data_IF_886327223040
#
_entry.id   IF_886327223040
#
_cell.length_a   1.000
_cell.length_b   1.000
_cell.length_c   1.000
_cell.angle_alpha   90.00
_cell.angle_beta   90.00
_cell.angle_gamma   90.00
#
_symmetry.space_group_name_H-M   'P 1'
#
loop_
_entity.id
_entity.type
_entity.pdbx_description
1 polymer ?
#
# COMPACT_ATOMS: atom_id res chain seq x y z
N UNK A 1 -92.95 47.87 65.09
CA UNK A 1 -92.64 47.15 64.19
C UNK A 1 -91.69 45.58 64.57
N UNK A 2 -92.21 44.52 63.86
CA UNK A 2 -91.81 43.57 64.29
C UNK A 2 -90.60 43.00 63.87
N UNK A 3 -89.09 42.89 64.73
CA UNK A 3 -88.10 42.39 64.19
C UNK A 3 -88.13 40.87 63.64
N UNK A 4 -87.67 40.39 62.74
CA UNK A 4 -88.08 39.03 62.13
C UNK A 4 -86.50 38.61 62.64
N UNK A 5 -85.97 38.35 63.56
CA UNK A 5 -85.10 37.35 63.46
C UNK A 5 -85.06 36.11 62.90
N UNK A 6 -83.52 35.73 61.86
CA UNK A 6 -83.28 34.72 60.87
C UNK A 6 -83.39 33.80 61.63
N UNK A 7 -84.55 32.89 61.05
CA UNK A 7 -85.06 31.53 61.57
C UNK A 7 -83.07 30.27 61.64
N UNK A 8 -83.79 29.94 62.62
CA UNK A 8 -82.12 29.42 63.38
C UNK A 8 -82.08 28.40 62.41
N UNK A 9 -82.72 27.29 61.53
CA UNK A 9 -82.91 26.53 60.58
C UNK A 9 -82.26 27.19 59.66
N UNK A 10 -82.46 28.12 59.00
CA UNK A 10 -81.83 28.67 57.88
C UNK A 10 -80.01 28.61 58.05
N UNK A 11 -79.66 29.01 59.18
CA UNK A 11 -77.94 29.25 59.78
C UNK A 11 -77.54 27.85 60.15
N UNK A 12 -78.31 26.61 60.52
CA UNK A 12 -78.00 25.43 60.73
C UNK A 12 -77.76 24.76 59.04
N UNK A 13 -78.60 25.05 58.16
CA UNK A 13 -78.53 24.71 56.87
C UNK A 13 -77.56 25.30 55.66
N UNK A 14 -77.04 26.32 56.31
CA UNK A 14 -75.76 27.42 55.91
C UNK A 14 -74.80 26.50 56.48
N UNK A 15 -74.40 26.26 57.70
CA UNK A 15 -73.39 26.06 58.31
C UNK A 15 -72.90 24.56 57.96
N UNK A 16 -74.41 23.78 57.52
CA UNK A 16 -74.26 22.41 56.85
C UNK A 16 -73.56 22.00 55.39
N UNK A 17 -74.18 23.04 54.66
CA UNK A 17 -73.46 23.36 53.18
C UNK A 17 -71.84 23.84 53.53
N UNK A 18 -71.51 24.89 54.12
CA UNK A 18 -70.13 24.99 54.04
C UNK A 18 -68.80 24.12 54.57
N UNK A 19 -69.95 23.21 55.86
CA UNK A 19 -68.99 21.75 55.87
C UNK A 19 -69.16 21.12 55.43
N UNK A 20 -69.67 20.92 54.13
CA UNK A 20 -69.55 19.94 52.93
C UNK A 20 -68.79 20.38 51.71
N UNK A 21 -69.07 21.83 51.81
CA UNK A 21 -67.76 22.19 51.09
C UNK A 21 -66.77 22.06 51.53
N UNK A 22 -66.50 22.72 52.49
CA UNK A 22 -64.81 22.29 52.94
C UNK A 22 -64.73 21.13 53.39
N UNK A 23 -65.38 19.82 53.41
CA UNK A 23 -64.92 18.55 52.99
C UNK A 23 -64.58 18.16 51.56
N UNK A 24 -65.05 19.08 50.90
CA UNK A 24 -65.04 18.44 49.28
C UNK A 24 -63.70 19.23 48.92
N UNK A 25 -63.47 20.46 49.33
CA UNK A 25 -62.24 21.59 49.01
C UNK A 25 -60.97 20.52 49.49
N UNK A 26 -60.91 20.15 50.77
CA UNK A 26 -59.96 19.07 51.65
C UNK A 26 -59.56 17.77 50.76
N UNK A 27 -60.79 17.31 50.32
CA UNK A 27 -60.73 15.86 49.30
C UNK A 27 -60.42 16.85 47.68
N UNK A 28 -60.59 17.29 47.27
CA UNK A 28 -59.68 18.25 46.32
C UNK A 28 -58.03 18.62 46.30
N UNK A 29 -58.03 19.23 47.14
CA UNK A 29 -56.96 19.80 47.69
C UNK A 29 -55.60 18.26 47.73
N UNK A 30 -56.26 17.60 48.60
CA UNK A 30 -55.46 15.86 48.80
C UNK A 30 -55.72 15.24 47.49
N UNK A 31 -56.51 15.46 46.71
CA UNK A 31 -55.78 14.55 45.21
C UNK A 31 -55.32 15.66 44.57
N UNK A 32 -54.93 16.83 44.97
CA UNK A 32 -54.08 17.53 43.92
C UNK A 32 -53.08 17.32 44.74
N UNK A 33 -52.40 17.39 45.72
CA UNK A 33 -51.24 17.07 46.51
C UNK A 33 -50.70 15.83 46.07
N UNK A 34 -51.28 14.72 46.32
CA UNK A 34 -51.36 13.41 45.48
C UNK A 34 -50.37 13.70 43.67
N UNK A 35 -51.02 14.37 43.10
CA UNK A 35 -50.86 14.01 42.10
C UNK A 35 -49.59 14.73 41.55
N UNK A 36 -49.20 16.16 42.25
CA UNK A 36 -47.80 16.59 42.65
C UNK A 36 -46.73 15.84 42.71
N UNK A 37 -47.20 15.05 44.07
CA UNK A 37 -45.99 13.91 44.34
C UNK A 37 -45.83 13.41 43.25
N UNK A 38 -46.63 12.38 42.83
CA UNK A 38 -46.43 12.05 41.23
C UNK A 38 -45.55 12.42 40.17
N UNK A 39 -45.92 13.23 40.34
CA UNK A 39 -45.28 14.32 38.80
C UNK A 39 -44.12 14.36 39.33
N UNK A 40 -43.88 15.00 40.85
CA UNK A 40 -42.29 15.37 41.24
C UNK A 40 -41.14 13.94 40.80
N UNK A 41 -42.07 12.77 41.49
CA UNK A 41 -41.24 11.21 41.42
C UNK A 41 -41.24 11.10 40.16
N UNK A 42 -41.98 11.32 38.66
CA UNK A 42 -41.89 10.84 37.23
C UNK A 42 -40.58 12.45 37.01
N UNK A 43 -40.23 13.65 37.23
CA UNK A 43 -39.50 14.27 36.93
C UNK A 43 -38.20 13.71 37.62
N UNK A 44 -38.04 13.65 38.80
CA UNK A 44 -36.59 13.37 39.22
C UNK A 44 -36.34 11.55 38.47
N UNK A 45 -37.36 10.51 38.39
CA UNK A 45 -37.07 9.56 37.54
C UNK A 45 -36.14 9.80 36.18
N UNK A 46 -36.81 11.22 34.83
CA UNK A 46 -36.52 11.32 34.26
C UNK A 46 -35.05 12.29 34.31
N UNK A 47 -34.81 12.98 35.27
CA UNK A 47 -33.62 13.26 35.89
C UNK A 47 -32.54 12.77 35.76
N UNK A 48 -32.97 11.69 36.59
CA UNK A 48 -31.68 10.25 36.46
C UNK A 48 -31.18 10.18 35.35
N UNK A 49 -32.52 9.66 34.30
CA UNK A 49 -31.84 8.96 32.85
C UNK A 49 -31.27 10.09 32.57
N UNK A 50 -31.75 11.11 32.44
CA UNK A 50 -30.84 12.41 31.88
C UNK A 50 -29.50 12.38 32.24
N UNK A 51 -29.17 12.67 32.98
CA UNK A 51 -27.62 12.01 33.70
C UNK A 51 -27.34 10.93 33.22
N UNK A 52 -27.59 9.92 33.11
CA UNK A 52 -27.26 8.45 32.52
C UNK A 52 -26.99 8.81 31.32
N UNK A 53 -27.52 9.15 30.74
CA UNK A 53 -27.74 9.40 28.84
C UNK A 53 -26.69 10.53 28.74
N UNK A 54 -26.32 11.77 29.10
CA UNK A 54 -25.54 12.26 28.91
C UNK A 54 -23.82 12.17 29.49
N UNK A 55 -23.96 11.19 30.61
CA UNK A 55 -22.46 10.45 30.89
C UNK A 55 -21.87 9.32 29.78
N UNK A 56 -22.94 8.72 28.96
CA UNK A 56 -22.73 8.04 28.07
C UNK A 56 -22.39 8.45 26.76
N UNK A 57 -22.89 9.28 26.62
CA UNK A 57 -22.94 10.19 25.36
C UNK A 57 -21.12 10.75 25.36
N UNK A 58 -21.02 11.76 26.63
CA UNK A 58 -19.60 11.98 26.98
C UNK A 58 -18.79 11.05 26.79
N UNK A 59 -19.03 9.80 27.00
CA UNK A 59 -18.08 8.75 27.17
C UNK A 59 -17.67 8.10 25.53
N UNK A 60 -18.89 7.87 24.85
CA UNK A 60 -18.57 7.88 23.62
C UNK A 60 -18.34 8.64 22.41
N UNK A 61 -18.57 10.57 22.70
CA UNK A 61 -18.08 11.27 21.87
C UNK A 61 -16.26 11.04 22.40
N UNK A 62 -16.03 11.07 23.76
CA UNK A 62 -14.52 10.78 23.84
C UNK A 62 -13.98 9.48 23.27
N UNK A 63 -14.66 8.46 23.27
CA UNK A 63 -13.94 7.32 22.48
C UNK A 63 -13.68 8.03 21.02
N UNK A 64 -14.52 8.75 20.37
CA UNK A 64 -14.61 8.42 18.94
C UNK A 64 -13.89 9.87 18.66
N UNK A 65 -13.16 10.46 19.78
CA UNK A 65 -12.71 12.27 19.28
C UNK A 65 -11.03 11.44 19.63
N UNK A 66 -10.61 10.10 20.00
CA UNK A 66 -9.19 9.49 20.07
C UNK A 66 -8.64 9.38 18.97
N UNK A 67 -7.44 10.27 18.43
CA UNK A 67 -6.83 10.12 17.34
C UNK A 67 -5.34 10.17 17.90
N UNK A 68 -4.52 9.85 17.14
CA UNK A 68 -2.99 9.83 17.18
C UNK A 68 -2.33 11.04 17.80
N UNK A 69 -3.29 12.36 17.75
CA UNK A 69 -2.63 13.56 17.73
C UNK A 69 -3.31 14.05 19.05
N UNK A 70 -4.00 13.68 19.98
CA UNK A 70 -4.52 13.62 21.16
C UNK A 70 -4.84 12.47 22.32
N UNK A 71 -4.06 11.25 21.54
CA UNK A 71 -3.90 10.29 22.36
C UNK A 71 -2.41 9.51 21.94
N UNK A 72 -1.68 9.76 22.40
CA UNK A 72 -0.34 8.95 22.59
C UNK A 72 -0.01 7.90 21.80
N UNK A 73 -1.08 7.21 20.85
CA UNK A 73 -1.27 5.85 20.15
C UNK A 73 -0.17 6.38 19.06
N UNK A 74 0.37 5.53 18.42
CA UNK A 74 0.76 5.51 16.39
C UNK A 74 -0.25 5.92 15.88
N UNK A 75 -0.09 6.87 15.01
CA UNK A 75 -0.95 7.09 13.65
C UNK A 75 -1.23 5.92 13.08
N UNK A 76 -0.32 4.74 12.86
CA UNK A 76 -1.08 3.04 12.42
C UNK A 76 -2.18 2.79 12.80
N UNK A 77 -2.95 3.04 13.95
CA UNK A 77 -3.76 2.31 14.90
C UNK A 77 -4.84 3.64 15.07
N UNK A 78 -5.11 4.55 13.75
CA UNK A 78 -6.32 5.54 13.44
C UNK A 78 -7.25 5.16 12.49
N UNK A 79 -7.16 3.74 11.78
CA UNK A 79 -7.65 3.37 10.99
C UNK A 79 -8.09 4.23 9.81
N UNK A 80 -9.45 4.10 9.05
CA UNK A 80 -9.92 4.91 8.16
C UNK A 80 -10.12 6.34 8.46
N UNK A 81 -10.00 6.73 9.59
CA UNK A 81 -10.47 8.65 10.53
C UNK A 81 -8.91 8.89 10.01
N UNK A 82 -7.85 8.85 9.55
CA UNK A 82 -6.34 9.24 9.61
C UNK A 82 -6.98 10.66 8.41
N UNK A 83 -6.40 11.64 9.54
CA UNK A 83 -6.60 13.17 9.31
C UNK A 83 -5.38 12.90 7.78
N UNK A 84 -5.90 13.75 6.78
CA UNK A 84 -5.10 14.07 5.53
C UNK A 84 -3.46 14.41 5.72
N UNK A 85 -2.30 14.16 5.63
CA UNK A 85 -1.32 14.16 5.51
C UNK A 85 -1.06 15.56 5.09
N UNK A 86 -0.81 16.67 6.27
CA UNK A 86 -0.65 17.75 5.84
C UNK A 86 1.31 18.24 5.34
N UNK A 87 1.09 18.93 4.22
CA UNK A 87 2.51 18.70 3.52
C UNK A 87 3.04 19.42 4.58
N UNK A 88 4.39 18.73 4.99
CA UNK A 88 5.05 19.54 5.88
C UNK A 88 6.01 20.69 5.23
N UNK A 89 5.75 20.68 3.30
CA UNK A 89 6.66 21.33 2.43
C UNK A 89 6.32 22.96 2.59
N UNK A 90 7.18 23.69 3.14
CA UNK A 90 6.93 25.24 3.22
C UNK A 90 6.58 25.63 1.95
N UNK A 91 6.21 26.39 1.56
CA UNK A 91 5.80 27.78 0.24
C UNK A 91 7.09 28.21 -0.36
N UNK A 92 8.07 27.84 -0.71
CA UNK A 92 9.22 28.31 -1.26
C UNK A 92 8.92 29.39 -2.07
N UNK A 93 7.36 29.50 -2.83
CA UNK A 93 7.53 30.63 -3.47
C UNK A 93 8.17 30.56 -5.09
N UNK A 94 9.47 29.25 -5.29
CA UNK A 94 9.83 28.89 -6.52
C UNK A 94 8.90 28.26 -7.41
N UNK A 95 9.03 28.99 -8.58
CA UNK A 95 7.98 28.16 -9.80
C UNK A 95 8.57 27.08 -10.03
N UNK A 96 7.54 26.16 -10.55
CA UNK A 96 8.20 24.60 -10.95
C UNK A 96 9.13 24.63 -11.86
N UNK A 97 10.11 23.61 -11.82
CA UNK A 97 11.25 23.72 -12.89
C UNK A 97 12.89 24.03 -12.19
N UNK A 98 13.51 23.94 -12.98
CA UNK A 98 14.97 23.90 -12.75
C UNK A 98 15.10 26.15 -12.70
N UNK A 99 15.99 26.00 -11.66
CA UNK A 99 16.52 27.27 -10.87
C UNK A 99 16.98 27.87 -11.86
N UNK A 100 16.36 28.81 -12.43
CA UNK A 100 18.08 29.90 -12.83
C UNK A 100 19.04 29.75 -12.30
N UNK A 101 20.19 29.42 -13.21
CA UNK A 101 21.50 28.77 -12.61
C UNK A 101 21.94 27.38 -12.69
N UNK A 102 20.51 26.28 -12.73
CA UNK A 102 20.70 24.95 -12.42
C UNK A 102 21.19 24.67 -14.12
N UNK A 103 22.45 23.97 -13.99
CA UNK A 103 22.81 23.65 -15.61
C UNK A 103 21.98 22.14 -15.85
N UNK A 104 21.66 22.52 -17.15
CA UNK A 104 20.53 21.21 -17.87
C UNK A 104 21.46 20.12 -17.73
N UNK A 105 20.38 19.15 -17.22
CA UNK A 105 20.78 18.08 -17.34
C UNK A 105 20.60 17.32 -18.33
N UNK A 106 20.76 17.13 -19.24
CA UNK A 106 20.56 16.29 -21.09
C UNK A 106 20.43 14.73 -20.28
N UNK A 107 19.66 14.21 -20.72
CA UNK A 107 19.39 12.34 -20.94
C UNK A 107 21.27 12.10 -21.94
N UNK A 108 21.77 11.26 -21.54
CA UNK A 108 23.48 10.58 -21.55
C UNK A 108 22.55 9.43 -22.34
N UNK A 109 23.79 9.76 -23.57
CA UNK A 109 23.40 8.35 -24.13
C UNK A 109 24.04 6.99 -23.54
N UNK A 110 23.45 5.82 -23.65
CA UNK A 110 23.65 4.53 -22.45
C UNK A 110 25.28 4.27 -23.07
N UNK A 111 25.81 4.61 -24.05
CA UNK A 111 27.03 3.35 -24.91
C UNK A 111 26.60 3.85 -26.28
N UNK A 112 27.64 3.54 -27.52
CA UNK A 112 27.73 4.22 -28.86
C UNK A 112 26.46 3.13 -29.50
N UNK A 113 26.00 3.97 -30.44
CA UNK A 113 24.64 3.45 -31.21
C UNK A 113 24.99 2.03 -31.40
N UNK A 114 24.41 1.15 -31.63
CA UNK A 114 24.11 -0.45 -32.36
C UNK A 114 24.13 0.01 -33.38
N UNK A 115 23.30 0.42 -33.74
CA UNK A 115 22.52 0.97 -35.34
C UNK A 115 22.60 2.56 -35.93
N UNK A 116 23.32 2.88 -37.09
CA UNK A 116 23.57 4.38 -37.23
C UNK A 116 22.16 4.49 -38.52
N UNK A 117 21.26 4.74 -38.30
CA UNK A 117 20.45 5.53 -39.83
C UNK A 117 20.82 7.02 -39.94
N UNK A 118 21.59 6.94 -41.25
CA UNK A 118 21.62 8.38 -42.15
C UNK A 118 20.76 8.48 -43.07
N UNK A 119 19.91 9.54 -42.41
CA UNK A 119 19.25 10.54 -43.46
C UNK A 119 19.06 11.76 -44.40
N UNK A 120 19.03 10.72 -45.38
CA UNK A 120 19.26 11.80 -46.50
C UNK A 120 17.81 13.08 -46.69
N UNK A 121 18.63 14.31 -47.14
CA UNK A 121 17.58 15.25 -47.44
C UNK A 121 16.34 14.79 -48.47
N UNK A 122 15.53 14.70 -48.72
CA UNK A 122 14.42 14.33 -49.29
C UNK A 122 14.36 14.92 -51.00
N UNK A 123 15.03 15.55 -51.34
CA UNK A 123 15.51 16.52 -52.56
C UNK A 123 16.38 15.30 -53.36
N UNK A 124 17.51 14.83 -52.00
CA UNK A 124 18.08 14.22 -52.95
C UNK A 124 17.50 12.85 -53.15
N UNK A 125 16.84 11.71 -52.79
CA UNK A 125 16.39 10.85 -52.43
C UNK A 125 15.66 10.60 -54.08
N UNK A 126 15.28 11.47 -54.62
CA UNK A 126 14.90 11.07 -56.27
C UNK A 126 15.94 11.51 -57.09
N UNK A 127 17.42 11.85 -56.86
CA UNK A 127 18.47 12.26 -57.51
C UNK A 127 18.93 10.95 -58.27
N UNK A 128 19.31 11.08 -59.83
CA UNK A 128 19.46 10.13 -60.67
C UNK A 128 21.06 9.58 -60.58
N UNK A 129 21.74 10.97 -59.67
CA UNK A 129 23.29 10.66 -58.88
C UNK A 129 23.08 10.67 -57.84
N UNK A 130 22.08 9.62 -57.44
CA UNK A 130 21.98 9.57 -55.36
C UNK A 130 23.28 8.43 -55.85
N UNK A 131 23.51 7.44 -56.14
CA UNK A 131 24.49 6.10 -56.18
C UNK A 131 25.58 6.78 -56.06
N UNK A 132 26.03 6.86 -57.18
CA UNK A 132 27.60 7.91 -57.51
C UNK A 132 27.85 8.74 -55.88
N UNK A 133 27.05 9.70 -55.52
CA UNK A 133 27.05 10.42 -54.76
C UNK A 133 27.70 10.13 -53.35
N UNK A 134 26.89 8.48 -53.03
CA UNK A 134 27.30 7.75 -51.68
C UNK A 134 28.41 7.37 -52.13
N UNK A 135 28.82 7.07 -53.49
CA UNK A 135 30.38 6.00 -53.63
C UNK A 135 31.23 7.02 -53.33
N UNK A 136 31.30 8.83 -53.47
CA UNK A 136 32.35 9.47 -53.56
C UNK A 136 32.35 9.54 -52.13
N UNK A 137 31.76 9.64 -51.00
CA UNK A 137 31.46 9.41 -49.74
C UNK A 137 31.72 10.62 -49.23
N UNK A 138 32.02 11.37 -49.75
CA UNK A 138 32.05 13.24 -49.41
C UNK A 138 31.03 14.49 -49.71
N UNK A 139 30.34 13.48 -50.20
CA UNK A 139 28.48 14.62 -50.96
C UNK A 139 27.84 14.79 -49.35
N UNK A 140 27.67 14.37 -48.56
CA UNK A 140 27.36 14.42 -47.44
C UNK A 140 27.58 13.85 -45.75
N UNK A 141 27.49 15.21 -45.02
CA UNK A 141 28.13 15.15 -43.63
C UNK A 141 27.05 15.41 -42.64
N UNK A 142 27.53 14.22 -41.20
CA UNK A 142 26.62 14.38 -40.24
C UNK A 142 26.56 16.21 -39.54
N UNK A 143 25.29 16.47 -39.88
CA UNK A 143 25.42 17.68 -38.88
C UNK A 143 24.42 18.09 -38.00
N UNK A 144 23.80 17.02 -37.73
CA UNK A 144 23.09 16.57 -36.18
C UNK A 144 22.59 15.66 -35.84
N UNK A 145 23.32 14.87 -34.97
CA UNK A 145 22.48 13.39 -34.32
C UNK A 145 21.47 13.72 -33.05
N UNK A 146 20.72 12.62 -33.26
CA UNK A 146 19.26 12.14 -32.49
C UNK A 146 20.03 10.69 -32.00
N UNK A 147 18.93 10.32 -30.87
CA UNK A 147 19.18 9.11 -30.69
C UNK A 147 17.76 8.24 -30.25
N UNK A 148 17.21 7.42 -30.63
CA UNK A 148 16.27 6.78 -29.70
C UNK A 148 16.88 5.63 -29.39
N UNK A 149 16.34 5.26 -28.15
CA UNK A 149 16.87 4.17 -26.91
C UNK A 149 15.46 3.07 -26.79
N UNK A 150 16.02 2.32 -27.51
CA UNK A 150 15.09 0.98 -27.78
C UNK A 150 15.43 -0.22 -26.45
N UNK A 151 14.58 -0.73 -25.67
CA UNK A 151 14.53 -2.22 -24.87
C UNK A 151 14.33 -2.90 -25.97
N UNK A 152 15.39 -4.02 -26.27
CA UNK A 152 15.11 -5.38 -27.14
C UNK A 152 14.98 -6.34 -26.37
N UNK A 153 14.04 -7.18 -25.56
CA UNK A 153 14.03 -8.28 -25.14
C UNK A 153 14.11 -10.00 -25.72
N UNK A 154 15.19 -10.36 -25.87
CA UNK A 154 15.12 -11.68 -26.47
C UNK A 154 15.72 -12.65 -25.88
N UNK A 155 14.85 -13.97 -26.04
CA UNK A 155 15.23 -15.46 -25.32
C UNK A 155 16.50 -16.08 -26.16
N UNK A 156 17.31 -16.41 -25.64
CA UNK A 156 18.15 -17.69 -26.31
C UNK A 156 18.16 -18.93 -26.19
N UNK A 157 17.61 -19.44 -26.77
CA UNK A 157 17.73 -20.98 -26.40
C UNK A 157 18.76 -22.07 -27.15
N UNK A 158 19.79 -22.91 -26.18
CA UNK A 158 20.55 -23.73 -26.34
C UNK A 158 19.99 -25.10 -26.73
N UNK A 159 19.96 -26.27 -27.62
CA UNK A 159 19.87 -27.25 -27.83
C UNK A 159 21.16 -27.39 -27.01
N UNK A 160 21.24 -29.16 -26.68
CA UNK A 160 22.06 -29.72 -25.97
C UNK A 160 22.03 -30.73 -26.67
N UNK A 161 22.41 -31.44 -27.83
CA UNK A 161 22.46 -32.69 -28.41
C UNK A 161 23.54 -33.78 -28.00
N UNK A 162 23.19 -34.85 -27.27
CA UNK A 162 23.95 -35.91 -27.44
C UNK A 162 24.01 -36.62 -28.88
N UNK A 163 25.50 -36.83 -28.87
CA UNK A 163 25.81 -37.71 -30.41
C UNK A 163 26.44 -38.53 -29.73
N UNK A 164 25.92 -39.96 -30.68
CA UNK A 164 26.26 -41.27 -31.46
C UNK A 164 26.94 -41.46 -32.56
N UNK A 165 28.62 -42.41 -32.13
CA UNK A 165 29.53 -42.38 -33.33
C UNK A 165 28.01 -43.47 -34.32
N UNK A 166 27.47 -43.55 -35.09
CA UNK A 166 26.99 -44.54 -35.85
C UNK A 166 27.42 -45.06 -37.09
N UNK A 167 28.16 -44.53 -37.71
CA UNK A 167 29.82 -45.38 -38.29
C UNK A 167 31.03 -44.45 -38.05
N UNK A 168 32.12 -45.30 -37.15
CA UNK A 168 32.80 -45.14 -36.60
C UNK A 168 33.88 -45.63 -37.29
N UNK A 169 34.96 -45.03 -38.30
CA UNK A 169 35.91 -46.35 -38.84
C UNK A 169 36.70 -46.90 -38.30
N UNK A 170 37.04 -46.21 -37.07
CA UNK A 170 37.75 -47.25 -35.90
C UNK A 170 36.95 -48.74 -35.45
N UNK A 171 35.75 -49.34 -35.88
CA UNK A 171 35.41 -49.92 -35.84
C UNK A 171 34.23 -50.53 -34.65
N UNK A 172 33.91 -49.84 -33.82
CA UNK A 172 33.32 -49.84 -32.33
C UNK A 172 31.95 -48.62 -32.40
N UNK A 173 31.15 -49.05 -31.95
CA UNK A 173 29.66 -47.95 -32.01
C UNK A 173 30.31 -47.73 -30.69
N UNK A 174 30.36 -46.46 -30.67
CA UNK A 174 30.36 -45.68 -29.47
C UNK A 174 28.94 -45.17 -29.08
N UNK A 175 29.03 -45.69 -27.75
CA UNK A 175 27.43 -44.75 -26.69
C UNK A 175 27.34 -43.67 -27.21
N UNK A 176 26.14 -43.05 -27.06
CA UNK A 176 25.62 -41.62 -26.96
C UNK A 176 26.44 -40.85 -25.57
N UNK A 177 27.09 -39.61 -25.84
CA UNK A 177 27.50 -39.03 -25.45
C UNK A 177 26.48 -38.66 -24.27
N UNK A 178 27.22 -38.64 -22.76
CA UNK A 178 25.86 -37.65 -21.52
C UNK A 178 26.09 -36.42 -21.56
N UNK A 179 24.83 -36.09 -21.23
CA UNK A 179 24.82 -34.82 -20.95
C UNK A 179 25.75 -34.25 -19.58
N UNK A 180 26.06 -32.97 -19.65
CA UNK A 180 26.80 -32.13 -18.61
C UNK A 180 25.69 -32.58 -16.89
N UNK A 181 26.15 -32.85 -15.81
CA UNK A 181 25.36 -32.82 -14.59
C UNK A 181 24.56 -31.76 -14.26
N UNK A 182 24.45 -30.67 -15.14
CA UNK A 182 23.79 -29.61 -14.97
C UNK A 182 22.34 -29.19 -16.17
N UNK A 183 22.36 -30.52 -16.91
CA UNK A 183 21.30 -30.68 -17.97
C UNK A 183 21.20 -31.84 -17.95
N UNK A 184 19.94 -31.71 -16.97
CA UNK A 184 18.58 -32.69 -16.28
C UNK A 184 16.98 -33.07 -17.06
N UNK A 185 16.99 -32.11 -17.59
CA UNK A 185 15.44 -32.02 -18.38
C UNK A 185 15.75 -31.26 -19.93
N UNK A 186 14.66 -32.20 -20.24
CA UNK A 186 13.96 -32.25 -21.65
C UNK A 186 14.32 -30.47 -22.21
N UNK A 187 13.65 -29.92 -20.96
CA UNK A 187 13.58 -28.05 -21.80
C UNK A 187 13.91 -27.74 -19.68
N UNK A 188 14.56 -27.07 -19.45
CA UNK A 188 14.96 -26.25 -18.37
C UNK A 188 15.14 -25.11 -18.24
N UNK A 189 15.14 -24.13 -17.28
CA UNK A 189 15.51 -22.68 -17.61
C UNK A 189 17.08 -22.69 -16.89
N UNK A 190 18.08 -21.70 -17.74
CA UNK A 190 19.22 -21.37 -16.95
C UNK A 190 18.85 -20.05 -15.76
N UNK A 191 20.33 -20.20 -15.53
CA UNK A 191 20.39 -19.64 -13.92
C UNK A 191 20.38 -17.99 -14.37
N UNK A 192 20.42 -17.39 -15.66
CA UNK A 192 19.73 -15.90 -16.02
C UNK A 192 18.41 -15.33 -15.89
N UNK A 193 17.27 -16.43 -16.12
CA UNK A 193 15.81 -16.34 -15.70
C UNK A 193 15.91 -16.41 -14.34
N UNK A 194 16.75 -17.77 -13.70
CA UNK A 194 16.44 -17.52 -12.26
C UNK A 194 16.93 -16.43 -11.64
N UNK A 195 18.14 -16.05 -11.65
CA UNK A 195 18.12 -14.71 -11.39
C UNK A 195 16.97 -13.40 -12.04
N UNK A 196 16.66 -13.55 -12.73
CA UNK A 196 15.96 -12.03 -13.45
C UNK A 196 14.78 -12.49 -12.40
N UNK A 197 13.97 -13.78 -12.10
CA UNK A 197 12.98 -13.78 -11.01
C UNK A 197 13.55 -13.33 -9.50
N UNK A 198 14.44 -13.52 -9.37
CA UNK A 198 14.86 -13.26 -7.87
C UNK A 198 15.23 -12.13 -7.71
N UNK A 199 15.55 -11.20 -8.88
CA UNK A 199 15.22 -9.46 -8.68
C UNK A 199 14.60 -9.24 -9.16
N UNK A 200 13.31 -9.21 -9.87
CA UNK A 200 11.77 -9.06 -9.98
C UNK A 200 11.26 -9.13 -8.86
N UNK A 201 11.33 -10.26 -7.68
CA UNK A 201 10.97 -10.78 -6.85
C UNK A 201 11.32 -9.48 -5.28
N UNK A 202 12.32 -9.93 -5.04
CA UNK A 202 13.20 -9.36 -4.57
C UNK A 202 13.27 -7.73 -4.22
N UNK A 203 14.05 -7.18 -5.24
CA UNK A 203 14.51 -5.63 -5.24
C UNK A 203 13.19 -5.46 -6.07
N UNK A 204 12.23 -5.67 -7.18
CA UNK A 204 11.63 -4.93 -7.55
C UNK A 204 10.40 -4.96 -7.22
N UNK A 205 10.22 -5.71 -5.84
CA UNK A 205 9.23 -5.99 -5.10
C UNK A 205 7.83 -6.77 -6.07
N UNK A 206 7.98 -6.94 -6.78
CA UNK A 206 7.12 -7.82 -8.01
C UNK A 206 6.08 -9.34 -7.46
N UNK A 207 5.10 -8.87 -7.47
CA UNK A 207 4.42 -9.95 -6.87
C UNK A 207 4.56 -11.55 -7.79
N UNK A 208 5.18 -13.11 -7.32
CA UNK A 208 5.16 -14.01 -7.99
C UNK A 208 4.03 -14.20 -9.59
N UNK A 209 2.51 -13.86 -9.24
CA UNK A 209 1.82 -13.28 -10.38
C UNK A 209 2.05 -12.35 -11.52
N UNK A 210 2.77 -11.41 -10.88
CA UNK A 210 2.87 -10.28 -12.36
C UNK A 210 4.58 -10.87 -12.68
N UNK A 211 5.27 -11.71 -12.10
CA UNK A 211 6.70 -11.75 -12.52
C UNK A 211 6.07 -12.81 -14.12
N UNK A 212 5.15 -13.86 -13.26
CA UNK A 212 4.49 -14.82 -14.37
C UNK A 212 4.04 -14.12 -15.79
N UNK A 213 3.47 -13.03 -15.62
CA UNK A 213 3.19 -12.23 -16.66
C UNK A 213 4.04 -11.32 -17.81
N UNK A 214 4.97 -11.16 -16.38
CA UNK A 214 6.35 -10.00 -17.03
C UNK A 214 7.25 -11.48 -17.71
N UNK A 215 7.57 -12.38 -17.49
CA UNK A 215 8.11 -13.28 -18.74
C UNK A 215 7.23 -14.31 -19.30
N UNK A 216 6.32 -14.12 -19.49
CA UNK A 216 5.18 -15.08 -20.01
C UNK A 216 5.32 -13.70 -21.50
N UNK A 217 4.77 -12.93 -21.47
CA UNK A 217 4.05 -12.12 -22.39
C UNK A 217 5.28 -11.33 -23.07
N UNK A 218 6.19 -10.71 -22.65
CA UNK A 218 7.48 -10.01 -23.43
C UNK A 218 8.59 -10.48 -23.70
N UNK A 219 9.03 -12.16 -22.54
CA UNK A 219 9.78 -12.89 -23.15
C UNK A 219 9.38 -14.07 -23.65
N UNK A 220 8.19 -14.46 -23.53
CA UNK A 220 7.73 -15.82 -24.15
C UNK A 220 8.79 -16.72 -23.09
N UNK A 221 8.82 -16.44 -21.96
CA UNK A 221 8.87 -17.51 -20.77
C UNK A 221 8.03 -17.49 -20.00
N UNK A 222 7.10 -18.79 -20.19
CA UNK A 222 6.19 -19.63 -19.77
C UNK A 222 6.67 -20.06 -18.70
N UNK A 223 6.96 -19.57 -17.51
CA UNK A 223 7.29 -20.23 -16.36
C UNK A 223 5.72 -20.27 -15.38
N UNK A 224 5.63 -21.68 -14.86
CA UNK A 224 4.33 -21.34 -13.91
C UNK A 224 4.72 -20.65 -12.06
N UNK A 225 3.65 -20.35 -11.69
CA UNK A 225 3.76 -19.85 -10.09
C UNK A 225 4.60 -20.67 -9.63
N UNK A 226 4.49 -21.39 -9.06
CA UNK A 226 5.42 -22.87 -8.28
C UNK A 226 6.69 -22.83 -8.84
N UNK A 227 7.08 -22.39 -10.15
CA UNK A 227 8.66 -22.78 -10.91
C UNK A 227 9.02 -21.41 -10.19
N UNK A 228 8.36 -19.97 -10.36
CA UNK A 228 8.84 -18.99 -9.57
C UNK A 228 9.06 -18.84 -8.20
N UNK A 229 7.90 -19.73 -7.57
CA UNK A 229 8.25 -19.65 -6.00
C UNK A 229 9.99 -20.84 -5.86
N UNK A 230 9.92 -21.68 -6.55
CA UNK A 230 10.66 -22.74 -6.41
C UNK A 230 12.28 -21.92 -6.59
N UNK A 231 12.18 -21.24 -7.40
CA UNK A 231 13.31 -20.04 -8.34
C UNK A 231 13.98 -19.37 -7.00
N UNK A 232 13.06 -18.31 -6.56
CA UNK A 232 12.60 -17.85 -5.40
C UNK A 232 13.15 -18.32 -3.79
N UNK A 233 12.74 -19.84 -3.81
CA UNK A 233 13.09 -20.41 -2.58
C UNK A 233 14.91 -20.76 -2.85
N UNK A 234 15.05 -21.13 -4.08
CA UNK A 234 16.86 -21.88 -4.36
C UNK A 234 17.73 -20.22 -4.03
N UNK A 235 17.57 -19.07 -4.55
CA UNK A 235 17.90 -17.89 -4.41
C UNK A 235 17.95 -17.29 -2.89
N UNK A 236 17.30 -18.03 -2.15
CA UNK A 236 17.46 -17.52 -0.87
C UNK A 236 18.33 -18.36 -0.05
N UNK A 237 18.06 -19.92 -0.53
CA UNK A 237 18.98 -20.90 0.12
C UNK A 237 20.93 -20.26 0.25
N UNK A 238 20.86 -19.95 -1.48
CA UNK A 238 22.21 -19.57 -1.99
C UNK A 238 23.00 -18.16 -0.77
N UNK A 239 22.05 -17.25 -1.04
CA UNK A 239 22.12 -16.09 0.10
C UNK A 239 22.09 -16.50 1.70
N UNK A 240 21.75 -17.56 2.12
CA UNK A 240 21.60 -17.93 3.52
C UNK A 240 23.02 -17.96 4.16
N UNK A 241 24.41 -18.31 3.68
CA UNK A 241 25.37 -17.98 4.20
C UNK A 241 26.39 -16.42 4.51
N UNK A 242 25.94 -15.45 3.66
CA UNK A 242 26.05 -13.90 3.51
C UNK A 242 25.30 -13.51 4.44
N UNK A 243 24.44 -13.69 4.69
CA UNK A 243 23.24 -12.78 5.91
C UNK A 243 24.02 -13.65 7.44
N UNK A 244 24.76 -15.01 7.48
CA UNK A 244 25.49 -15.10 8.26
C UNK A 244 26.52 -14.05 8.60
N UNK A 245 27.50 -13.93 7.47
CA UNK A 245 28.74 -13.05 7.59
C UNK A 245 28.12 -11.79 8.05
N UNK A 246 27.36 -10.97 7.01
CA UNK A 246 26.94 -10.06 7.69
C UNK A 246 26.49 -9.62 9.11
N UNK A 247 25.40 -10.92 10.00
CA UNK A 247 25.30 -11.06 11.26
C UNK A 247 26.73 -11.23 12.21
N UNK A 248 27.73 -11.69 11.69
CA UNK A 248 28.78 -11.76 12.51
C UNK A 248 29.65 -10.62 12.01
N UNK A 249 29.74 -10.00 11.18
CA UNK A 249 30.23 -8.58 11.22
C UNK A 249 29.42 -7.46 11.87
N UNK A 250 27.82 -7.44 11.81
CA UNK A 250 27.26 -6.75 12.76
C UNK A 250 27.57 -6.45 14.39
N UNK A 251 27.88 -7.68 14.75
CA UNK A 251 28.12 -8.11 15.89
C UNK A 251 29.43 -7.14 16.61
N UNK A 252 30.43 -7.05 15.92
CA UNK A 252 31.48 -5.99 15.97
C UNK A 252 31.75 -5.14 15.94
N UNK A 253 30.53 -4.16 15.54
CA UNK A 253 30.57 -2.89 15.48
C UNK A 253 30.08 -2.37 16.40
N UNK A 254 30.93 -0.77 16.78
CA UNK A 254 30.67 -0.30 18.32
C UNK A 254 29.36 0.00 18.71
N UNK A 255 28.59 0.65 16.82
CA UNK A 255 27.02 1.60 16.29
C UNK A 255 26.33 0.70 15.81
N UNK A 256 25.03 -0.15 15.90
CA UNK A 256 24.41 -0.80 15.18
C UNK A 256 23.33 -0.28 15.48
N UNK A 257 22.21 0.20 13.91
CA UNK A 257 21.04 0.95 14.24
C UNK A 257 19.98 -0.17 14.06
N UNK A 258 18.87 -0.34 14.67
CA UNK A 258 17.99 -0.96 15.07
C UNK A 258 16.13 -0.73 14.68
N UNK A 259 15.80 -1.41 13.23
CA UNK A 259 14.64 -0.86 12.85
C UNK A 259 13.66 -1.92 12.74
N UNK A 260 12.22 -1.84 13.44
CA UNK A 260 11.25 -2.87 13.24
C UNK A 260 10.31 -2.45 12.47
N UNK A 261 9.57 -3.26 11.79
CA UNK A 261 8.51 -3.21 10.36
C UNK A 261 7.66 -4.22 10.71
N UNK A 262 6.20 -3.95 11.31
CA UNK A 262 5.13 -4.85 11.32
C UNK A 262 4.94 -5.44 9.81
N UNK A 263 4.81 -6.34 9.40
CA UNK A 263 4.08 -6.84 8.11
C UNK A 263 2.31 -7.89 8.44
N UNK A 264 1.93 -8.00 7.81
CA UNK A 264 0.74 -8.73 8.11
C UNK A 264 0.61 -9.92 7.07
N UNK A 265 1.07 -11.22 7.70
CA UNK A 265 1.05 -12.38 7.00
C UNK A 265 -0.29 -13.31 7.47
N UNK A 266 -0.66 -13.29 6.84
CA UNK A 266 -2.30 -14.12 7.01
C UNK A 266 -2.87 -13.83 7.81
N UNK A 267 -3.12 -12.58 8.52
CA UNK A 267 -3.88 -12.14 9.68
C UNK A 267 -3.63 -11.79 10.45
N UNK A 268 -1.62 -12.39 10.93
CA UNK A 268 -1.05 -12.09 11.93
C UNK A 268 -0.11 -11.05 11.42
N UNK A 269 0.08 -9.80 13.14
CA UNK A 269 1.17 -9.26 12.65
C UNK A 269 2.32 -9.99 12.87
N UNK A 270 3.56 -10.35 11.92
CA UNK A 270 4.84 -10.39 11.87
C UNK A 270 5.63 -9.15 11.73
N UNK A 271 6.59 -9.16 12.82
CA UNK A 271 7.45 -8.35 12.72
C UNK A 271 8.83 -8.69 12.35
N UNK A 272 9.18 -7.45 10.92
CA UNK A 272 10.66 -8.05 10.33
C UNK A 272 11.52 -6.92 11.01
N UNK A 273 12.76 -7.11 11.44
CA UNK A 273 13.92 -6.86 11.97
C UNK A 273 14.95 -6.28 10.79
N UNK A 274 15.08 -5.25 11.04
CA UNK A 274 16.06 -4.46 10.76
C UNK A 274 17.38 -4.01 11.39
N UNK A 275 18.60 -4.81 10.95
CA UNK A 275 19.80 -4.17 11.74
C UNK A 275 20.93 -3.60 10.65
N UNK A 276 21.63 -2.08 11.10
CA UNK A 276 22.40 -2.03 10.22
C UNK A 276 23.61 -1.34 10.49
N UNK A 277 24.48 -0.60 10.09
CA UNK A 277 25.54 0.58 10.15
C UNK A 277 25.09 1.29 9.01
N UNK A 278 26.31 2.25 8.53
CA UNK A 278 26.31 3.02 7.41
C UNK A 278 27.10 2.47 6.04
N UNK A 279 27.73 0.57 6.55
CA UNK A 279 28.45 0.28 5.53
C UNK A 279 27.27 -1.31 5.48
N UNK A 280 26.78 -1.48 6.20
CA UNK A 280 26.40 -2.84 6.14
C UNK A 280 25.01 -2.61 6.36
#
# INVERSE_FOLDING_TARGET
MPDQLPDIEQYRARCEQQATLLENLTKANSALTATVEALHQTIDGLHGTIGELKETIRDLQSKLNRNSQNSSQPPSKDGFNKPQPRSQREKTGRKPGGQAGHAGMHMAVPHEPDEVRQHLPSKCLACPLLAECREKGNVFACGEKRYEVNVVVSTKVTEHQSMEAVSCPYGEAVPAASFPGNIRAYVQYGDSVSVLVGLLNTYGAVSINRIHVLLGSPMGVGLSTGTIASMISQCSSKVGGTLAMIKEMLTKEDVVHFDETGTDVNGKTLWVHNSSTPVL
#
